data_IF_286144262479
#
_entry.id   IF_286144262479
#
_cell.length_a   1.000
_cell.length_b   1.000
_cell.length_c   1.000
_cell.angle_alpha   90.00
_cell.angle_beta   90.00
_cell.angle_gamma   90.00
#
_symmetry.space_group_name_H-M   'P 1'
#
loop_
_entity.id
_entity.type
_entity.pdbx_description
1 polymer ?
#
# COMPACT_ATOMS: atom_id res chain seq x y z
N UNK A 1 -11.25 7.03 5.25
CA UNK A 1 -10.17 6.08 4.54
C UNK A 1 -9.30 6.86 3.54
N UNK A 2 -8.06 6.34 3.48
CA UNK A 2 -6.97 7.41 2.51
C UNK A 2 -6.80 5.83 1.73
N UNK A 3 -6.93 5.90 0.34
CA UNK A 3 -6.27 5.73 -1.08
C UNK A 3 -5.24 5.99 -1.94
N UNK A 4 -4.39 5.57 -1.59
CA UNK A 4 -3.30 6.36 -2.65
C UNK A 4 -2.24 5.67 -3.35
N UNK A 5 -1.59 5.92 -4.44
CA UNK A 5 -0.59 5.55 -5.53
C UNK A 5 1.04 5.46 -4.92
N UNK A 6 1.27 4.94 -4.68
CA UNK A 6 2.39 4.63 -4.03
C UNK A 6 4.18 4.36 -4.99
N UNK A 7 3.50 3.52 -6.17
CA UNK A 7 4.68 3.64 -6.85
C UNK A 7 5.08 4.55 -8.47
N UNK A 8 6.18 4.77 -8.59
CA UNK A 8 5.84 5.87 -9.68
C UNK A 8 5.45 5.48 -11.12
N UNK A 9 6.03 3.99 -10.97
CA UNK A 9 5.39 3.11 -12.74
C UNK A 9 4.16 2.45 -12.14
N UNK A 10 4.35 1.42 -11.61
CA UNK A 10 4.21 0.41 -11.14
C UNK A 10 2.17 0.71 -10.55
N UNK A 11 1.11 0.48 -10.87
CA UNK A 11 -0.15 0.18 -10.24
C UNK A 11 -0.27 -0.13 -8.80
N UNK A 12 1.04 0.51 -7.91
CA UNK A 12 1.04 -0.28 -6.87
C UNK A 12 0.14 1.20 -5.70
N UNK A 13 -0.83 0.66 -4.80
CA UNK A 13 -1.97 1.36 -4.11
C UNK A 13 -1.31 1.01 -2.38
N UNK A 14 -1.64 1.81 -1.74
CA UNK A 14 -1.50 1.95 -0.16
C UNK A 14 -3.52 2.21 0.65
N UNK A 15 -3.85 1.43 1.30
CA UNK A 15 -5.10 1.86 2.04
C UNK A 15 -4.52 2.03 3.32
N UNK A 16 -5.35 2.61 4.02
CA UNK A 16 -5.93 2.81 5.59
C UNK A 16 -6.47 2.06 5.98
N UNK A 17 -6.09 1.20 6.99
CA UNK A 17 -6.78 -0.08 7.65
C UNK A 17 -6.88 0.76 8.83
N UNK A 18 -6.20 1.30 9.60
CA UNK A 18 -6.42 2.07 10.80
C UNK A 18 -5.66 3.49 11.55
N UNK A 19 -4.96 3.62 12.38
CA UNK A 19 -4.12 4.57 13.04
C UNK A 19 -2.44 4.27 12.51
N UNK A 20 -2.63 2.74 13.09
CA UNK A 20 -1.19 2.41 13.27
C UNK A 20 -0.57 1.43 11.96
N UNK A 21 -1.58 1.04 10.97
CA UNK A 21 -1.41 -0.28 10.10
C UNK A 21 -2.26 0.21 8.84
N UNK A 22 -1.22 -0.41 7.89
CA UNK A 22 -1.81 0.12 6.38
C UNK A 22 -1.65 -1.27 5.72
N UNK A 23 -2.20 -1.09 4.38
CA UNK A 23 -2.15 -1.88 3.72
C UNK A 23 -1.45 -1.86 2.04
N UNK A 24 -0.64 -2.42 1.22
CA UNK A 24 -0.29 -2.33 0.26
C UNK A 24 -0.62 -3.81 -0.78
N UNK A 25 -0.91 -3.60 -2.01
CA UNK A 25 -1.67 -3.92 -3.49
C UNK A 25 -0.97 -3.76 -4.15
N UNK A 26 -1.54 -4.23 -5.61
CA UNK A 26 -1.28 -3.82 -6.78
C UNK A 26 -2.74 -3.42 -7.33
N UNK A 27 -2.84 -2.46 -8.20
CA UNK A 27 -4.51 -2.73 -8.86
C UNK A 27 -4.66 -3.27 -10.33
N UNK A 28 -5.14 -4.45 -10.61
CA UNK A 28 -5.06 -5.03 -11.86
C UNK A 28 -6.63 -4.60 -12.01
N UNK A 29 -6.74 -4.43 -13.11
CA UNK A 29 -8.29 -4.07 -13.52
C UNK A 29 -9.31 -3.02 -12.66
N UNK A 30 -10.33 -3.55 -11.58
CA UNK A 30 -10.59 -3.07 -10.85
C UNK A 30 -10.62 -4.07 -9.64
N UNK A 31 -9.86 -4.69 -8.93
CA UNK A 31 -9.05 -5.74 -8.83
C UNK A 31 -8.27 -4.95 -7.99
N UNK A 32 -8.23 -5.42 -6.50
CA UNK A 32 -6.73 -4.78 -6.07
C UNK A 32 -6.07 -6.16 -5.09
N UNK A 33 -5.17 -6.95 -5.40
CA UNK A 33 -4.09 -7.79 -5.14
C UNK A 33 -3.45 -7.28 -3.96
N UNK A 34 -3.72 -7.71 -2.35
CA UNK A 34 -2.88 -7.29 -1.66
C UNK A 34 -1.71 -8.43 -0.91
N UNK A 35 -0.77 -7.47 -1.21
CA UNK A 35 0.19 -8.65 -0.91
C UNK A 35 0.99 -8.18 0.51
N UNK A 36 0.74 -7.06 0.94
CA UNK A 36 1.65 -6.72 2.27
C UNK A 36 0.53 -5.44 3.27
N UNK A 37 0.86 -6.39 4.59
CA UNK A 37 0.04 -5.60 5.56
C UNK A 37 0.68 -5.26 6.88
N UNK A 38 0.79 -4.14 7.29
CA UNK A 38 1.70 -4.14 8.10
C UNK A 38 1.57 -2.51 9.07
N UNK A 39 2.71 -2.50 10.23
CA UNK A 39 2.40 -1.25 10.88
C UNK A 39 2.82 0.11 9.96
N UNK A 40 2.23 1.06 10.43
CA UNK A 40 3.48 2.47 10.43
C UNK A 40 4.93 2.63 9.64
N UNK A 41 5.38 2.02 10.90
CA UNK A 41 6.80 2.18 10.92
C UNK A 41 7.36 1.00 9.95
N UNK A 42 6.92 -0.07 9.70
CA UNK A 42 7.28 -0.97 8.56
C UNK A 42 6.58 -0.58 6.88
N UNK A 43 5.70 0.59 7.10
CA UNK A 43 4.71 0.49 5.43
C UNK A 43 6.26 1.62 5.41
N UNK A 44 6.50 2.60 6.34
CA UNK A 44 7.66 3.30 5.82
C UNK A 44 8.86 2.54 5.65
N UNK A 45 9.26 1.62 5.56
CA UNK A 45 10.83 0.96 5.45
C UNK A 45 10.52 0.00 3.93
N UNK A 46 8.74 -0.31 4.13
CA UNK A 46 8.73 -0.68 2.82
C UNK A 46 8.77 -0.15 1.30
N UNK A 47 7.87 1.59 1.99
CA UNK A 47 8.04 2.24 0.59
C UNK A 47 9.78 3.31 0.26
N UNK A 48 10.33 2.93 1.06
CA UNK A 48 12.12 3.22 0.27
C UNK A 48 12.00 1.73 0.01
N UNK A 49 11.76 0.58 -0.86
CA UNK A 49 12.87 0.06 -1.68
C UNK A 49 11.16 -0.37 -2.43
N UNK A 50 9.99 0.58 -2.73
CA UNK A 50 9.71 0.54 -3.84
C UNK A 50 9.49 1.82 -4.57
#
# INVERSE_FOLDING_TARGET
MRFKKVHPQLPIYSARINRDYRAVGQLEDDTVIWFWVGSHAEYDMLLEQL
#
